data_IF_011661228514
#
_entry.id   IF_011661228514
#
_cell.length_a   1.000
_cell.length_b   1.000
_cell.length_c   1.000
_cell.angle_alpha   90.00
_cell.angle_beta   90.00
_cell.angle_gamma   90.00
#
_symmetry.space_group_name_H-M   'P 1'
#
loop_
_entity.id
_entity.type
_entity.pdbx_description
1 polymer ?
#
# COMPACT_ATOMS: atom_id res chain seq x y z
N UNK A 1 24.96 -11.54 -3.02
CA UNK A 1 26.05 -11.01 -3.89
C UNK A 1 26.34 -9.62 -4.52
N UNK A 2 27.54 -8.67 -3.86
CA UNK A 2 27.17 -7.51 -4.31
C UNK A 2 27.56 -6.89 -5.39
N UNK A 3 27.15 -5.67 -6.38
CA UNK A 3 27.67 -5.72 -7.74
C UNK A 3 27.67 -3.63 -7.52
N UNK A 4 28.58 -3.74 -8.36
CA UNK A 4 29.32 -2.36 -8.77
C UNK A 4 28.01 -1.28 -9.25
N UNK A 5 27.63 -0.02 -8.85
CA UNK A 5 26.83 0.56 -9.24
C UNK A 5 27.64 2.19 -9.60
N UNK A 6 28.01 2.19 -10.97
CA UNK A 6 28.77 3.75 -11.50
C UNK A 6 27.24 4.48 -12.27
N UNK A 7 27.51 5.96 -11.45
CA UNK A 7 26.51 6.38 -11.99
C UNK A 7 27.13 7.89 -11.77
N UNK A 8 27.07 8.91 -13.22
CA UNK A 8 27.27 10.66 -12.79
C UNK A 8 26.35 10.92 -11.97
N UNK A 9 26.93 11.92 -10.80
CA UNK A 9 26.38 12.76 -10.42
C UNK A 9 27.05 13.66 -9.68
N UNK A 10 25.66 14.74 -9.11
CA UNK A 10 26.33 16.29 -9.08
C UNK A 10 27.29 16.11 -7.81
N UNK A 11 28.19 17.13 -7.55
CA UNK A 11 29.27 17.12 -6.74
C UNK A 11 28.17 17.38 -5.29
N UNK A 12 27.32 18.27 -5.38
CA UNK A 12 26.48 18.92 -4.36
C UNK A 12 25.40 17.68 -3.73
N UNK A 13 25.08 16.79 -4.79
CA UNK A 13 24.68 15.43 -4.22
C UNK A 13 25.70 14.51 -3.54
N UNK A 14 26.60 14.57 -3.94
CA UNK A 14 27.41 13.41 -3.38
C UNK A 14 27.91 13.77 -1.95
N UNK A 15 28.02 15.37 -1.39
CA UNK A 15 28.19 16.14 -0.41
C UNK A 15 27.23 15.61 0.94
N UNK A 16 25.83 15.75 0.29
CA UNK A 16 25.17 15.81 0.85
C UNK A 16 24.63 14.54 1.11
N UNK A 17 25.15 13.16 0.45
CA UNK A 17 25.01 11.53 1.01
C UNK A 17 26.35 11.17 1.65
N UNK A 18 27.19 12.31 1.95
CA UNK A 18 28.25 11.73 3.03
C UNK A 18 28.04 12.41 4.06
N UNK A 19 27.33 13.94 3.92
CA UNK A 19 26.37 14.34 5.45
C UNK A 19 25.75 13.77 5.51
N UNK A 20 24.54 12.87 5.28
CA UNK A 20 24.26 12.22 5.63
C UNK A 20 24.21 10.67 6.36
N UNK A 21 25.12 10.32 5.64
CA UNK A 21 26.33 8.88 6.42
C UNK A 21 27.02 9.14 7.43
N UNK A 22 27.29 10.32 7.59
CA UNK A 22 27.95 10.51 9.34
C UNK A 22 26.99 10.70 10.28
N UNK A 23 25.81 11.72 9.99
CA UNK A 23 24.46 12.11 10.60
C UNK A 23 23.99 10.97 11.08
N UNK A 24 24.13 9.57 10.14
CA UNK A 24 23.20 8.72 11.07
C UNK A 24 24.19 7.71 11.40
N UNK A 25 25.66 7.70 11.27
CA UNK A 25 26.72 6.81 11.20
C UNK A 25 26.50 5.67 11.09
N UNK A 26 26.19 6.50 9.34
CA UNK A 26 26.37 4.67 8.28
C UNK A 26 26.91 4.65 7.11
N UNK A 27 27.05 4.11 6.17
CA UNK A 27 27.68 4.38 5.21
C UNK A 27 27.23 4.78 3.83
N UNK A 28 27.63 5.24 2.57
CA UNK A 28 27.26 6.12 1.76
C UNK A 28 26.67 5.12 0.91
N UNK A 29 26.59 3.55 0.99
CA UNK A 29 26.11 2.62 0.48
C UNK A 29 24.58 2.80 0.67
N UNK A 30 24.86 2.56 2.91
CA UNK A 30 23.49 2.22 3.42
C UNK A 30 22.55 3.35 3.01
N UNK A 31 22.98 4.78 2.95
CA UNK A 31 22.49 5.58 2.60
C UNK A 31 21.04 5.61 1.06
N UNK A 32 21.99 5.16 0.45
CA UNK A 32 21.68 4.91 -1.06
C UNK A 32 20.68 3.54 -1.09
N UNK A 33 21.06 2.83 -0.56
CA UNK A 33 19.83 1.62 -0.60
C UNK A 33 19.07 1.97 0.26
N UNK A 34 18.85 2.55 0.79
CA UNK A 34 17.38 2.68 2.36
C UNK A 34 16.70 4.07 1.22
N UNK A 35 17.20 4.78 0.73
CA UNK A 35 16.69 5.66 0.00
C UNK A 35 15.72 5.34 -1.21
N UNK A 36 16.32 3.92 -2.09
CA UNK A 36 16.01 3.34 -3.08
C UNK A 36 14.78 2.47 -2.40
N UNK A 37 15.10 1.93 -1.50
CA UNK A 37 13.82 1.09 -0.45
C UNK A 37 12.48 2.21 -0.67
N UNK A 38 12.72 2.87 0.25
CA UNK A 38 12.15 4.50 0.31
C UNK A 38 11.03 5.02 -0.67
N UNK A 39 11.74 4.86 -2.04
CA UNK A 39 11.01 5.67 -3.32
C UNK A 39 10.68 4.38 -3.87
N UNK A 40 10.96 3.18 -3.77
CA UNK A 40 10.02 1.98 -4.18
C UNK A 40 9.01 1.56 -3.66
N UNK A 41 8.58 2.01 -2.19
CA UNK A 41 7.76 1.52 -1.17
C UNK A 41 6.24 3.03 -1.45
N UNK A 42 7.00 4.19 -1.42
CA UNK A 42 6.46 5.52 -2.20
C UNK A 42 5.92 5.07 -3.56
N UNK A 43 6.40 4.54 -4.53
CA UNK A 43 6.11 4.14 -5.94
C UNK A 43 4.58 3.21 -5.39
N UNK A 44 5.24 2.00 -4.68
CA UNK A 44 3.91 1.15 -4.45
C UNK A 44 3.04 1.53 -4.25
N UNK A 45 3.16 2.48 -3.02
CA UNK A 45 1.82 3.03 -2.26
C UNK A 45 1.13 3.92 -2.98
N UNK A 46 1.87 4.38 -4.34
CA UNK A 46 0.83 5.30 -5.12
C UNK A 46 0.57 4.31 -6.19
N UNK A 47 0.95 3.32 -6.48
CA UNK A 47 0.70 2.31 -7.20
C UNK A 47 -0.02 1.35 -7.03
N UNK A 48 -0.67 1.15 -5.46
CA UNK A 48 -1.53 0.50 -4.90
C UNK A 48 -2.91 0.99 -5.74
N UNK A 49 -3.38 -0.23 -6.19
CA UNK A 49 -4.90 0.06 -6.49
C UNK A 49 -5.78 0.24 -5.62
N UNK A 50 -6.40 1.57 -5.14
CA UNK A 50 -7.16 1.48 -4.07
C UNK A 50 -8.71 0.86 -3.91
N UNK A 51 -8.99 0.07 -5.50
CA UNK A 51 -10.05 -0.32 -5.63
C UNK A 51 -9.39 -1.73 -5.09
N UNK A 52 -8.07 -2.69 -5.10
CA UNK A 52 -7.86 -3.93 -4.96
C UNK A 52 -7.31 -3.70 -3.51
N UNK A 53 -7.01 -2.48 -2.50
CA UNK A 53 -6.60 -2.69 -1.02
C UNK A 53 -8.64 -2.73 -0.55
N UNK A 54 -9.37 -2.12 -1.32
CA UNK A 54 -10.66 -1.96 -0.17
C UNK A 54 -11.40 -2.53 -1.08
N UNK A 55 -11.36 -3.51 -1.92
CA UNK A 55 -12.82 -4.69 -2.61
C UNK A 55 -12.39 -5.91 -1.79
N UNK A 56 -10.93 -5.70 -1.76
CA UNK A 56 -10.61 -7.16 -0.70
C UNK A 56 -10.63 -7.09 0.74
N UNK A 57 -11.25 -6.54 0.99
CA UNK A 57 -12.12 -5.77 2.31
C UNK A 57 -13.47 -6.73 2.42
N UNK A 58 -14.03 -6.97 1.35
CA UNK A 58 -15.45 -7.15 1.40
C UNK A 58 -15.64 -8.52 1.00
N UNK A 59 -15.00 -9.37 1.49
CA UNK A 59 -14.88 -10.49 1.44
C UNK A 59 -16.24 -11.39 2.07
N UNK A 60 -17.39 -10.86 1.97
CA UNK A 60 -18.51 -12.11 2.12
C UNK A 60 -18.45 -13.29 2.16
N UNK A 61 -18.60 -13.93 3.40
CA UNK A 61 -19.34 -15.72 3.42
C UNK A 61 -20.23 -16.16 2.80
N UNK A 62 -21.13 -14.96 2.37
CA UNK A 62 -22.72 -15.09 1.98
C UNK A 62 -22.53 -14.74 0.29
N UNK A 63 -22.96 -16.16 -0.43
CA UNK A 63 -22.89 -15.46 -1.90
C UNK A 63 -23.50 -14.30 -2.30
N UNK A 64 -23.83 -13.37 -3.47
CA UNK A 64 -24.88 -12.44 -3.66
C UNK A 64 -26.17 -13.06 -4.04
N UNK A 65 -26.32 -14.37 -4.04
CA UNK A 65 -28.11 -15.03 -4.41
C UNK A 65 -28.64 -15.21 -2.69
N UNK A 66 -27.11 -15.30 -1.61
CA UNK A 66 -27.63 -15.76 -0.49
C UNK A 66 -27.78 -13.80 0.53
N UNK A 67 -27.12 -12.96 -0.19
CA UNK A 67 -27.36 -11.61 0.20
C UNK A 67 -28.55 -10.92 0.01
N UNK A 68 -29.25 -11.78 -1.40
CA UNK A 68 -30.23 -10.81 -1.63
C UNK A 68 -31.65 -11.79 -1.19
N UNK A 69 -31.65 -13.37 -0.79
CA UNK A 69 -32.44 -13.39 -0.48
C UNK A 69 -32.63 -13.29 1.12
N UNK A 70 -32.01 -13.28 1.93
CA UNK A 70 -31.63 -12.94 3.36
C UNK A 70 -32.82 -11.30 3.18
N UNK A 71 -32.08 -10.31 2.34
CA UNK A 71 -32.53 -8.58 2.07
C UNK A 71 -34.14 -8.83 2.25
N UNK A 72 -34.36 -9.59 1.03
CA UNK A 72 -36.11 -9.95 0.63
C UNK A 72 -36.85 -10.36 1.88
N UNK A 73 -36.07 -11.35 2.50
CA UNK A 73 -37.08 -12.52 3.70
C UNK A 73 -37.22 -10.71 4.62
N UNK A 74 -35.77 -10.54 4.86
CA UNK A 74 -36.08 -9.26 5.84
C UNK A 74 -37.11 -7.69 5.46
N UNK A 75 -36.96 -7.46 4.31
CA UNK A 75 -38.05 -6.52 4.10
C UNK A 75 -39.47 -7.09 4.13
N UNK A 76 -39.65 -8.29 4.02
CA UNK A 76 -41.29 -8.86 3.98
C UNK A 76 -41.76 -8.97 5.06
N UNK A 77 -40.97 -9.18 6.27
CA UNK A 77 -41.19 -9.50 7.40
C UNK A 77 -41.02 -7.96 7.75
N UNK A 78 -40.54 -6.91 8.01
CA UNK A 78 -40.69 -6.18 8.11
C UNK A 78 -42.65 -5.09 7.80
N UNK A 79 -42.37 -6.06 6.52
CA UNK A 79 -43.88 -5.19 5.55
C UNK A 79 -45.29 -5.85 6.18
N UNK A 80 -45.23 -7.48 6.44
CA UNK A 80 -45.96 -8.07 7.30
C UNK A 80 -45.95 -7.61 8.77
N UNK A 81 -45.08 -6.99 9.30
CA UNK A 81 -45.57 -6.78 10.73
C UNK A 81 -46.46 -5.44 10.86
N UNK A 82 -46.11 -4.29 9.61
CA UNK A 82 -46.85 -3.04 9.64
C UNK A 82 -48.55 -3.03 9.37
N UNK A 83 -48.67 -4.41 8.80
CA UNK A 83 -49.92 -4.81 7.74
C UNK A 83 -50.89 -6.12 8.65
N UNK A 84 -50.71 -5.94 10.20
CA UNK A 84 -51.57 -6.55 11.01
C UNK A 84 -52.17 -5.70 11.79
#
# INVERSE_FOLDING_TARGET
MDKILSARVDESILQRIGVLARQMGTTKKRVIEEAICLYAEKVRSGEADVFDATLGAWSRRESPTQTVAKARKAFRQSMGRHHS
#
